data_IF_085269688215
#
_entry.id   IF_085269688215
#
_cell.length_a   1.000
_cell.length_b   1.000
_cell.length_c   1.000
_cell.angle_alpha   90.00
_cell.angle_beta   90.00
_cell.angle_gamma   90.00
#
_symmetry.space_group_name_H-M   'P 1'
#
loop_
_entity.id
_entity.type
_entity.pdbx_description
1 polymer ?
#
# COMPACT_ATOMS: atom_id res chain seq x y z
N UNK A 1 -1.34 -6.94 9.98
CA UNK A 1 -1.34 -7.22 8.14
C UNK A 1 -1.56 -6.03 7.34
N UNK A 2 -2.84 -5.53 7.10
CA UNK A 2 -3.34 -4.84 6.26
C UNK A 2 -3.03 -3.05 6.54
N UNK A 3 -3.06 -2.75 7.44
CA UNK A 3 -2.25 -1.55 8.02
C UNK A 3 -1.32 -1.51 7.21
N UNK A 4 -0.04 -2.30 7.45
CA UNK A 4 1.36 -2.10 7.11
C UNK A 4 1.55 -1.66 5.69
N UNK A 5 0.81 -2.19 4.92
CA UNK A 5 0.54 -1.89 3.96
C UNK A 5 0.38 0.02 3.27
N UNK A 6 0.08 0.29 4.64
CA UNK A 6 0.18 1.85 4.43
C UNK A 6 1.91 2.34 4.37
N UNK A 7 2.85 1.66 4.86
CA UNK A 7 4.18 1.89 4.62
C UNK A 7 5.10 1.52 3.55
N UNK A 8 5.45 2.52 3.07
CA UNK A 8 6.30 2.00 1.43
C UNK A 8 6.99 1.31 1.55
N UNK A 9 8.22 1.48 2.92
CA UNK A 9 9.24 0.05 3.26
C UNK A 9 8.47 -1.28 3.43
N UNK A 10 7.18 -0.75 4.02
CA UNK A 10 6.98 -2.50 4.13
C UNK A 10 6.43 -3.15 2.84
N UNK A 11 5.70 -2.05 1.82
CA UNK A 11 5.92 -3.02 -0.05
C UNK A 11 7.01 -3.20 -0.32
N UNK A 12 8.44 -2.39 -0.16
CA UNK A 12 9.33 -2.81 -0.79
C UNK A 12 10.57 -4.08 -0.32
N UNK A 13 9.97 -3.95 1.23
CA UNK A 13 10.29 -5.34 1.89
C UNK A 13 9.28 -6.21 1.51
N UNK A 14 8.35 -6.39 1.16
CA UNK A 14 7.69 -7.64 0.75
C UNK A 14 8.04 -7.82 -0.87
N UNK A 15 8.42 -6.87 -1.19
CA UNK A 15 8.89 -6.82 -2.99
C UNK A 15 9.89 -7.85 -3.08
N UNK A 16 11.30 -6.84 -2.29
CA UNK A 16 12.80 -7.54 -1.81
C UNK A 16 12.13 -9.19 -1.38
N UNK A 17 11.73 -9.81 -0.82
CA UNK A 17 11.53 -10.86 -0.47
C UNK A 17 10.62 -11.76 -1.60
N UNK A 18 10.29 -11.32 -2.77
CA UNK A 18 9.48 -11.88 -3.66
C UNK A 18 7.95 -12.33 -3.08
N UNK A 19 7.34 -11.92 -2.14
CA UNK A 19 6.36 -11.79 -1.95
C UNK A 19 5.04 -11.47 -2.94
N UNK A 20 5.37 -10.01 -3.74
CA UNK A 20 4.47 -10.06 -4.96
C UNK A 20 4.48 -10.70 -6.41
N UNK A 21 5.61 -11.51 -6.04
CA UNK A 21 5.89 -12.59 -7.45
C UNK A 21 5.00 -13.74 -6.83
N UNK A 22 4.39 -13.91 -6.07
CA UNK A 22 3.77 -15.65 -5.41
C UNK A 22 2.18 -15.15 -5.66
N UNK A 23 1.83 -15.90 -7.06
CA UNK A 23 0.47 -15.76 -7.23
C UNK A 23 -0.99 -15.97 -6.02
N UNK A 24 -0.24 -16.70 -4.90
CA UNK A 24 -1.06 -16.79 -3.75
C UNK A 24 -1.26 -15.67 -3.09
N UNK A 25 -0.08 -14.99 -2.66
CA UNK A 25 -0.10 -13.86 -2.06
C UNK A 25 -0.86 -12.82 -2.70
N UNK A 26 -0.63 -12.04 -4.08
CA UNK A 26 -1.15 -11.88 -4.81
C UNK A 26 -2.57 -11.53 -5.01
N UNK A 27 -3.48 -13.31 -4.62
CA UNK A 27 -4.85 -13.67 -4.62
C UNK A 27 -5.16 -13.06 -3.20
N UNK A 28 -4.24 -13.24 -2.01
CA UNK A 28 -4.58 -12.84 -1.07
C UNK A 28 -4.34 -11.62 -1.06
N UNK A 29 -3.85 -10.51 -1.23
CA UNK A 29 -4.22 -8.93 -1.23
C UNK A 29 -4.99 -8.87 -2.16
N UNK A 30 -5.81 -9.19 -3.27
CA UNK A 30 -7.26 -9.51 -4.04
C UNK A 30 -8.00 -9.30 -3.09
N UNK A 31 -7.98 -10.78 -2.38
CA UNK A 31 -8.75 -10.46 -1.04
C UNK A 31 -9.06 -9.41 -0.39
N UNK A 32 -8.45 -8.82 0.19
CA UNK A 32 -8.27 -7.85 0.99
C UNK A 32 -8.58 -6.86 0.61
N UNK A 33 -9.25 -6.31 -0.78
CA UNK A 33 -9.88 -5.24 -1.17
C UNK A 33 -10.92 -5.11 -0.26
N UNK A 34 -11.70 -6.29 0.30
CA UNK A 34 -12.97 -5.85 0.75
C UNK A 34 -12.69 -4.90 1.83
N UNK A 35 -11.50 -4.73 2.12
CA UNK A 35 -11.26 -3.33 3.61
C UNK A 35 -11.97 -2.48 2.70
N UNK A 36 -11.61 -2.08 1.73
CA UNK A 36 -12.53 -0.33 1.39
C UNK A 36 -13.79 -0.39 1.51
N UNK A 37 -14.65 -1.19 2.21
CA UNK A 37 -16.21 -1.35 1.93
C UNK A 37 -15.95 -0.47 3.81
N UNK A 38 -16.89 1.01 3.51
CA UNK A 38 -17.30 1.47 4.90
C UNK A 38 -17.40 0.81 5.97
N UNK A 39 -18.06 -0.45 6.15
CA UNK A 39 -18.32 -1.20 7.00
C UNK A 39 -16.86 -1.76 7.89
N UNK A 40 -15.80 -2.45 7.21
CA UNK A 40 -14.81 -2.43 7.35
C UNK A 40 -13.63 -1.19 7.24
N UNK A 41 -13.11 -0.31 6.40
CA UNK A 41 -12.48 0.82 6.64
C UNK A 41 -12.46 1.23 8.12
N UNK A 42 -13.50 2.00 8.70
CA UNK A 42 -13.31 2.48 10.00
C UNK A 42 -12.70 1.75 10.94
N UNK A 43 -12.15 0.41 10.86
CA UNK A 43 -11.03 -0.15 11.55
C UNK A 43 -10.10 0.04 11.40
N UNK A 44 -9.62 0.63 10.20
CA UNK A 44 -8.31 0.98 9.85
C UNK A 44 -7.76 2.99 10.31
N UNK A 45 -6.29 2.85 11.19
CA UNK A 45 -6.07 3.73 11.68
C UNK A 45 -5.53 4.93 10.43
N UNK A 46 -5.36 4.19 9.34
CA UNK A 46 -4.15 4.78 7.73
C UNK A 46 -5.40 4.55 6.54
N UNK A 47 -6.76 4.56 6.73
CA UNK A 47 -6.91 3.94 5.62
C UNK A 47 -6.89 4.66 4.37
N UNK A 48 -6.73 5.40 4.16
CA UNK A 48 -5.91 6.63 2.97
C UNK A 48 -4.94 6.12 2.32
N UNK A 49 -3.72 5.73 2.59
CA UNK A 49 -2.75 5.09 1.87
C UNK A 49 -2.68 3.70 2.28
N UNK A 50 -3.34 3.06 3.24
CA UNK A 50 -3.50 1.62 3.50
C UNK A 50 -4.41 1.27 1.96
N UNK A 51 -5.37 2.11 1.64
CA UNK A 51 -6.34 1.27 0.65
C UNK A 51 -5.41 1.78 -0.81
N UNK A 52 -5.19 2.74 -0.80
CA UNK A 52 -4.67 3.34 -2.13
C UNK A 52 -3.09 2.50 -2.49
N UNK A 53 -2.55 1.72 -1.54
CA UNK A 53 -1.01 1.30 -1.96
C UNK A 53 -1.96 -0.64 -1.90
N UNK A 54 -2.78 -1.13 -1.47
CA UNK A 54 -3.74 -2.69 -1.61
C UNK A 54 -4.00 -2.11 -2.94
N UNK A 55 -4.43 -0.98 -3.56
CA UNK A 55 -5.58 -0.95 -5.14
C UNK A 55 -3.81 -0.64 -6.41
N UNK A 56 -2.91 0.25 -5.27
CA UNK A 56 -1.70 -0.04 -6.27
C UNK A 56 -0.97 -1.48 -6.54
N UNK A 57 -1.30 -2.17 -5.47
CA UNK A 57 -0.68 -3.69 -5.46
C UNK A 57 -1.30 -4.68 -6.45
N UNK A 58 -2.61 -4.28 -6.61
CA UNK A 58 -3.20 -5.08 -7.93
C UNK A 58 -2.34 -4.90 -9.20
N UNK A 59 -1.77 -3.52 -9.66
CA UNK A 59 -1.03 -3.72 -10.93
C UNK A 59 0.14 -4.47 -10.64
N UNK A 60 0.21 -5.12 -11.76
CA UNK A 60 1.56 -6.05 -11.62
C UNK A 60 2.74 -5.08 -12.42
N UNK A 61 2.83 -4.35 -12.58
CA UNK A 61 4.03 -3.29 -12.86
C UNK A 61 4.29 -2.52 -11.73
N UNK A 62 3.57 -2.03 -10.98
CA UNK A 62 3.97 -1.23 -9.55
C UNK A 62 4.23 -2.83 -8.48
N UNK A 63 3.66 -4.18 -8.45
CA UNK A 63 4.95 -4.33 -8.10
C UNK A 63 6.32 -5.19 -7.74
N UNK A 64 6.25 -5.04 -9.65
CA UNK A 64 7.78 -4.65 -9.97
C UNK A 64 8.21 -3.17 -9.17
N UNK A 65 7.74 -2.36 -9.86
CA UNK A 65 8.46 -0.85 -9.74
C UNK A 65 8.41 -0.62 -8.51
N UNK A 66 7.76 -1.13 -7.41
CA UNK A 66 8.19 -0.86 -5.75
C UNK A 66 9.21 -1.55 -5.08
N UNK A 67 10.16 -2.23 -5.83
CA UNK A 67 11.92 -2.70 -5.53
C UNK A 67 12.67 -1.47 -5.46
N UNK A 68 12.33 -0.40 -6.61
CA UNK A 68 13.29 0.73 -7.02
C UNK A 68 13.18 1.89 -5.63
N UNK A 69 14.15 2.29 -5.09
CA UNK A 69 14.52 3.45 -4.05
C UNK A 69 13.54 4.38 -4.36
N UNK A 70 13.66 4.58 -6.13
CA UNK A 70 13.32 5.82 -6.41
C UNK A 70 11.63 6.42 -6.05
N UNK A 71 10.61 5.01 -6.76
CA UNK A 71 9.48 4.94 -6.06
C UNK A 71 9.26 4.91 -4.53
N UNK A 72 9.46 4.04 -3.93
CA UNK A 72 9.55 4.40 -2.63
C UNK A 72 9.74 5.65 -2.09
N UNK A 73 10.38 6.39 -2.23
CA UNK A 73 10.98 7.84 -1.93
C UNK A 73 9.68 8.54 -2.53
N UNK A 74 9.54 8.39 -3.67
CA UNK A 74 7.90 9.25 -4.33
C UNK A 74 7.05 9.12 -3.55
N UNK A 75 6.86 7.88 -3.16
CA UNK A 75 5.30 7.08 -1.92
C UNK A 75 5.30 7.93 -1.16
N UNK A 76 6.98 8.15 -0.51
CA UNK A 76 6.99 9.06 1.06
C UNK A 76 6.85 10.09 0.88
N UNK A 77 7.26 10.80 -0.03
CA UNK A 77 7.32 12.20 -0.45
C UNK A 77 5.53 12.55 -0.36
N UNK A 78 4.99 11.79 -1.38
CA UNK A 78 3.27 11.91 -1.17
C UNK A 78 2.41 11.76 -0.05
N UNK A 79 3.06 10.63 0.85
CA UNK A 79 2.50 10.43 2.19
C UNK A 79 2.80 11.88 3.29
N UNK A 80 3.83 12.01 3.08
CA UNK A 80 4.03 13.82 3.52
C UNK A 80 3.36 14.62 3.36
N UNK A 81 3.18 15.22 1.78
CA UNK A 81 2.56 15.86 1.62
C UNK A 81 0.84 15.85 1.74
N UNK A 82 0.26 14.41 2.02
CA UNK A 82 -0.82 14.35 2.49
C UNK A 82 -1.34 14.56 3.60
N UNK A 83 -0.23 14.02 4.48
CA UNK A 83 -0.31 14.56 6.25
C UNK A 83 -0.12 16.08 6.20
N UNK A 84 0.62 17.04 5.47
CA UNK A 84 0.72 17.96 5.66
C UNK A 84 -0.17 19.04 5.14
N UNK A 85 -1.37 18.27 4.44
CA UNK A 85 -2.70 18.80 3.64
C UNK A 85 -3.93 18.78 4.38
N UNK A 86 -3.94 17.64 5.47
CA UNK A 86 -4.57 17.21 6.60
C UNK A 86 -4.79 18.30 7.73
N UNK A 87 -3.37 18.53 8.20
CA UNK A 87 -3.13 19.12 9.01
C UNK A 87 -3.70 20.99 8.97
N UNK A 88 -3.79 21.16 7.45
CA UNK A 88 -3.74 22.35 7.28
C UNK A 88 -5.23 23.02 6.78
N UNK A 89 -6.39 22.41 7.33
CA UNK A 89 -7.92 21.71 6.78
C UNK A 89 -8.67 21.82 8.00
#
# INVERSE_FOLDING_TARGET
>A
FVQSLSSPLYLNHLASQKYLENPAFVAYLSYLQYWALPHYAKYLMYPGPTLKNLELLQQERFRADVLSPDVVGGLMEEGVRAAEAWRGS
#
